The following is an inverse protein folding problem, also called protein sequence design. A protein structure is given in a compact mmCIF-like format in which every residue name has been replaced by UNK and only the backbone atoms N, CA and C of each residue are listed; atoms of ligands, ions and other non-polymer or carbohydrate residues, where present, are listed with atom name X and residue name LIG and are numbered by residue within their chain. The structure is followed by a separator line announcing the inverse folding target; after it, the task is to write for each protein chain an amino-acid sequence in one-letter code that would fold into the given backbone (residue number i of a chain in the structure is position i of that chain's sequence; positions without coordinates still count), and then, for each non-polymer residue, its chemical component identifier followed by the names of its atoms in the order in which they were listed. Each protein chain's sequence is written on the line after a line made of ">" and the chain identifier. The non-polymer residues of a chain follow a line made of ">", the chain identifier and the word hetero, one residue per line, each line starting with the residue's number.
data_IF_121741844846
#
_entry.id   IF_121741844846
#
_cell.length_a   1.000
_cell.length_b   1.000
_cell.length_c   1.000
_cell.angle_alpha   90.00
_cell.angle_beta   90.00
_cell.angle_gamma   90.00
#
_symmetry.space_group_name_H-M   'P 1'
#
loop_
_entity.id
_entity.type
_entity.pdbx_description
1 polymer ?
#
# COMPACT_ATOMS: atom_id res chain seq x y z
N UNK A 1 0.87 17.90 -9.64
CA UNK A 1 0.84 17.41 -8.31
C UNK A 1 0.59 15.64 -7.89
N UNK A 2 1.68 15.00 -7.18
CA UNK A 2 1.44 13.79 -6.96
C UNK A 2 0.96 13.65 -5.72
N UNK A 3 -0.27 12.92 -6.08
CA UNK A 3 -1.52 12.52 -4.42
C UNK A 3 -1.26 10.89 -5.05
N UNK A 4 0.36 11.22 -4.21
CA UNK A 4 0.45 9.36 -4.35
C UNK A 4 -0.26 8.76 -3.43
N UNK A 5 -0.36 9.59 -1.92
CA UNK A 5 -1.01 9.11 -0.94
C UNK A 5 -2.86 8.79 -1.47
N UNK A 6 -3.18 9.53 -2.11
CA UNK A 6 -4.91 9.36 -2.39
C UNK A 6 -4.70 8.18 -3.38
N UNK A 7 -3.75 7.96 -4.18
CA UNK A 7 -3.59 6.87 -5.11
C UNK A 7 -3.60 5.42 -4.52
N UNK A 8 -2.60 5.39 -3.81
CA UNK A 8 -2.27 4.54 -2.69
C UNK A 8 -3.41 4.16 -1.81
N UNK A 9 -4.12 5.21 -1.04
CA UNK A 9 -5.38 4.63 -0.46
C UNK A 9 -6.23 3.99 -1.15
N UNK A 10 -6.61 4.55 -2.67
CA UNK A 10 -7.70 4.07 -3.76
C UNK A 10 -6.97 2.77 -3.67
N UNK A 11 -6.18 2.28 -4.04
CA UNK A 11 -5.66 0.86 -4.53
C UNK A 11 -5.60 -0.14 -2.97
N UNK A 12 -5.84 0.47 -1.70
CA UNK A 12 -6.45 -0.02 -0.90
C UNK A 12 -7.69 -0.85 -0.58
N UNK A 13 -8.19 0.41 -0.77
CA UNK A 13 -10.05 0.05 -0.77
C UNK A 13 -10.40 -1.07 -1.61
N UNK A 14 -9.85 -1.23 -2.80
CA UNK A 14 -10.11 -1.36 -3.78
C UNK A 14 -9.22 -3.12 -4.08
N UNK A 15 -8.36 -3.71 -3.61
CA UNK A 15 -7.89 -4.97 -2.89
C UNK A 15 -8.46 -5.15 -1.55
N UNK A 16 -8.43 -4.10 -0.96
CA UNK A 16 -8.83 -5.13 0.81
C UNK A 16 -10.11 -4.90 0.40
N UNK A 17 -11.53 -4.61 -0.21
CA UNK A 17 -12.68 -4.38 -0.09
C UNK A 17 -13.13 -3.93 0.90
N UNK A 18 -12.70 -2.62 1.79
CA UNK A 18 -12.79 -1.63 2.76
C UNK A 18 -13.35 -0.38 1.86
N UNK A 19 -14.29 0.01 3.38
CA UNK A 19 -14.49 1.82 2.99
C UNK A 19 -13.37 2.67 3.14
N UNK A 20 -13.86 3.63 2.38
CA UNK A 20 -12.78 4.67 2.55
C UNK A 20 -12.40 5.07 3.94
N UNK A 21 -13.54 5.17 4.98
CA UNK A 21 -12.80 5.71 6.30
C UNK A 21 -12.51 4.80 6.88
N UNK A 22 -12.02 3.85 6.20
CA UNK A 22 -11.27 2.38 7.12
C UNK A 22 -9.51 2.93 6.94
N UNK A 23 -9.59 3.74 5.56
CA UNK A 23 -7.95 3.58 4.99
C UNK A 23 -7.46 4.78 5.83
N UNK A 24 -6.65 4.74 6.61
CA UNK A 24 -6.32 6.22 7.54
C UNK A 24 -4.62 5.39 7.36
N UNK A 25 -3.93 6.77 7.68
CA UNK A 25 -2.51 6.04 8.01
C UNK A 25 -1.93 5.01 9.12
N UNK A 26 -2.45 5.03 9.72
CA UNK A 26 -2.28 4.15 10.72
C UNK A 26 -2.98 2.92 10.51
N UNK A 27 -3.56 2.66 9.79
CA UNK A 27 -4.72 1.43 9.73
C UNK A 27 -3.20 0.51 9.13
N UNK A 28 -4.00 -0.99 9.99
CA UNK A 28 -2.65 -1.82 9.51
C UNK A 28 -3.38 -2.62 8.71
N UNK A 29 -3.01 -3.40 7.67
CA UNK A 29 -3.38 -4.15 6.71
C UNK A 29 -3.96 -5.38 7.31
N UNK A 30 -3.06 -6.18 8.55
CA UNK A 30 -3.52 -7.24 8.67
C UNK A 30 -4.75 -7.08 9.96
N UNK A 31 -4.68 -6.08 11.01
CA UNK A 31 -5.57 -6.10 11.87
C UNK A 31 -6.33 -5.01 11.37
N UNK A 32 -6.30 -3.75 11.31
CA UNK A 32 -7.86 -2.91 10.83
C UNK A 32 -8.70 -3.17 9.79
N UNK A 33 -7.47 -3.65 8.71
CA UNK A 33 -8.04 -3.51 7.13
C UNK A 33 -8.74 -5.52 7.12
N UNK A 34 -8.52 -6.36 8.34
CA UNK A 34 -8.79 -7.55 8.05
C UNK A 34 -8.23 -8.56 6.74
N UNK A 35 -7.14 -8.10 6.56
CA UNK A 35 -6.57 -8.52 5.42
C UNK A 35 -5.43 -9.64 5.82
N UNK A 36 -5.44 -10.73 5.34
CA UNK A 36 -4.13 -11.90 5.31
C UNK A 36 -3.31 -11.42 4.63
N UNK A 37 -1.82 -12.11 4.79
CA UNK A 37 -0.64 -12.29 3.98
C UNK A 37 -0.78 -12.13 2.69
N UNK A 38 -1.61 -12.96 1.90
CA UNK A 38 -1.81 -13.36 0.69
C UNK A 38 -2.50 -12.15 0.24
N UNK A 39 -3.54 -11.27 0.81
CA UNK A 39 -4.09 -9.69 0.40
C UNK A 39 -3.02 -9.03 0.27
N UNK A 40 -1.92 -8.86 1.17
CA UNK A 40 -0.56 -7.75 1.05
C UNK A 40 -0.08 -8.10 0.25
N UNK A 41 0.24 -9.29 -0.06
CA UNK A 41 1.56 -9.34 -1.66
C UNK A 41 0.46 -8.96 -2.58
N UNK A 42 -1.01 -9.59 -3.33
CA UNK A 42 -1.53 -9.03 -4.06
C UNK A 42 -1.84 -7.18 -4.50
N UNK A 43 -1.59 -6.71 -2.93
CA UNK A 43 -1.79 -5.50 -2.66
C UNK A 43 -0.38 -4.56 -3.59
N UNK A 44 0.66 -5.21 -2.81
CA UNK A 44 1.93 -5.04 -2.89
C UNK A 44 2.21 -5.23 -4.45
N UNK A 45 2.05 -6.11 -5.45
CA UNK A 45 1.39 -6.72 -6.82
C UNK A 45 0.83 -5.08 -7.32
N UNK A 46 -0.12 -5.00 -7.27
CA UNK A 46 -0.90 -3.55 -7.56
C UNK A 46 -0.48 -2.45 -7.13
N UNK A 47 0.46 -1.88 -6.55
CA UNK A 47 1.58 -0.97 -6.16
C UNK A 47 2.20 -0.65 -7.10
N UNK A 48 2.99 -2.11 -7.20
CA UNK A 48 3.83 -2.16 -8.32
C UNK A 48 3.91 -1.67 -9.66
N UNK A 49 2.65 -2.47 -9.97
CA UNK A 49 1.68 -1.92 -11.92
C UNK A 49 1.32 -0.26 -11.50
N UNK A 50 1.14 0.19 -10.83
CA UNK A 50 -0.03 1.36 -10.44
C UNK A 50 1.51 2.31 -10.65
N UNK A 51 2.65 2.21 -10.28
CA UNK A 51 3.56 3.25 -9.96
C UNK A 51 4.80 3.16 -10.75
N UNK A 52 4.86 1.66 -11.36
CA UNK A 52 6.12 1.31 -11.89
C UNK A 52 7.18 1.36 -11.49
N UNK A 53 6.96 0.39 -10.25
CA UNK A 53 8.35 0.25 -9.20
C UNK A 53 8.76 -1.01 -8.86
N UNK A 54 9.43 -1.56 -8.38
CA UNK A 54 9.82 -3.02 -7.54
C UNK A 54 9.72 -3.04 -6.49
N UNK A 55 9.12 -3.90 -5.93
CA UNK A 55 8.81 -3.80 -4.23
C UNK A 55 9.72 -5.36 -3.42
N UNK A 56 10.92 -5.60 -3.37
CA UNK A 56 11.56 -6.53 -2.96
C UNK A 56 10.82 -7.52 -1.48
N UNK A 57 10.80 -8.65 -1.91
CA UNK A 57 9.77 -9.66 -0.61
C UNK A 57 10.43 -8.95 0.94
N UNK A 58 12.02 -8.92 1.23
CA UNK A 58 12.37 -8.50 2.05
C UNK A 58 12.00 -6.63 2.37
N UNK A 59 11.51 -6.25 1.76
CA UNK A 59 10.74 -4.77 2.03
C UNK A 59 9.38 -5.20 2.22
N UNK A 60 8.58 -5.83 1.66
CA UNK A 60 7.29 -6.39 2.10
C UNK A 60 6.95 -6.48 3.35
N UNK A 61 8.17 -7.39 4.03
CA UNK A 61 7.78 -7.03 5.54
C UNK A 61 8.02 -6.12 5.93
N UNK A 62 8.58 -5.19 5.60
CA UNK A 62 8.35 -3.86 6.51
C UNK A 62 6.96 -3.01 6.37
N UNK A 63 6.40 -3.28 5.19
CA UNK A 63 4.86 -2.60 5.19
C UNK A 63 3.67 -3.18 5.97
N UNK A 64 3.42 -2.63 6.73
CA UNK A 64 2.34 -2.85 7.71
C UNK A 64 1.35 -2.56 7.86
N UNK A 65 1.42 -0.50 7.48
CA UNK A 65 0.01 0.42 8.06
C UNK A 65 0.00 0.81 6.35
N UNK A 66 -0.86 1.58 6.40
CA UNK A 66 -0.83 2.61 5.45
C UNK A 66 0.19 3.47 4.57
N UNK A 67 0.07 3.86 6.12
CA UNK A 67 1.71 4.87 6.12
C UNK A 67 2.61 4.33 5.02
N UNK A 68 3.24 3.37 5.77
CA UNK A 68 4.46 2.62 5.30
C UNK A 68 4.29 2.57 3.73
N UNK A 69 2.95 2.21 3.46
CA UNK A 69 3.05 2.04 1.90
C UNK A 69 3.09 3.21 0.96
N UNK A 70 2.42 4.24 1.52
CA UNK A 70 2.80 5.36 1.03
C UNK A 70 4.16 5.84 1.58
N UNK A 71 4.29 5.87 2.23
CA UNK A 71 6.26 5.88 1.82
C UNK A 71 7.14 5.27 1.69
N UNK A 72 7.00 4.37 1.34
CA UNK A 72 7.77 3.35 0.34
C UNK A 72 7.54 3.95 -1.25
N UNK A 73 6.32 4.09 -1.36
CA UNK A 73 6.26 4.66 -2.86
C UNK A 73 6.68 5.83 -3.16
N UNK A 74 7.13 6.95 -2.03
CA UNK A 74 6.84 8.16 -2.45
C UNK A 74 8.71 8.05 -2.56
N UNK A 75 9.52 7.32 -1.93
CA UNK A 75 10.90 6.90 -1.86
C UNK A 75 10.70 6.60 -2.81
N UNK A 76 10.78 5.71 -3.69
CA UNK A 76 10.79 4.86 -4.85
C UNK A 76 10.71 5.84 -5.68
N UNK A 77 9.71 6.51 -6.05
CA UNK A 77 9.21 7.81 -7.03
C UNK A 77 10.25 8.46 -7.11
N UNK A 78 10.85 8.91 -6.29
CA UNK A 78 11.76 10.23 -5.99
C UNK A 78 13.28 9.53 -6.06
N UNK A 79 13.14 8.85 -6.19
CA UNK A 79 15.05 7.50 -6.57
C UNK A 79 15.11 6.94 -8.11
N UNK A 80 13.70 7.64 -8.83
CA UNK A 80 13.39 6.97 -10.02
C UNK A 80 14.14 8.29 -11.12
#
# INVERSE_FOLDING_TARGET
>A
MNDIAGRVMKIVVEHMGVYDDKVTPEASFLDDLGGDSLDVVELVMALEDEFGITIPDSDVEGIATVQDAITYVEAAGKAG
#
